data_IF_479442832652
#
_entry.id   IF_479442832652
#
_cell.length_a   1.000
_cell.length_b   1.000
_cell.length_c   1.000
_cell.angle_alpha   90.00
_cell.angle_beta   90.00
_cell.angle_gamma   90.00
#
_symmetry.space_group_name_H-M   'P 1'
#
loop_
_entity.id
_entity.type
_entity.pdbx_description
1 polymer ?
#
# COMPACT_ATOMS: atom_id res chain seq x y z
N UNK A 1 -9.26 -0.44 7.58
CA UNK A 1 -10.53 -1.38 7.40
C UNK A 1 -12.03 -0.22 7.37
N UNK A 2 -12.20 -0.02 8.59
CA UNK A 2 -13.37 0.36 8.74
C UNK A 2 -14.11 1.73 7.63
N UNK A 3 -13.11 2.46 7.13
CA UNK A 3 -13.31 3.55 6.30
C UNK A 3 -13.72 2.71 4.69
N UNK A 4 -13.81 1.21 4.67
CA UNK A 4 -14.41 0.76 3.74
C UNK A 4 -15.48 -0.27 4.02
N UNK A 5 -15.85 -0.38 5.08
CA UNK A 5 -17.16 -1.49 5.68
C UNK A 5 -17.99 -1.09 4.62
N UNK A 6 -18.48 0.58 4.93
CA UNK A 6 -20.25 0.10 4.03
C UNK A 6 -19.62 -0.25 2.51
N UNK A 7 -19.23 0.02 1.91
CA UNK A 7 -18.53 -0.32 0.67
C UNK A 7 -18.86 -1.64 0.39
N UNK A 8 -18.05 -2.59 1.49
CA UNK A 8 -17.86 -4.02 1.01
C UNK A 8 -19.21 -4.31 1.54
N UNK A 9 -20.15 -3.98 2.93
CA UNK A 9 -21.27 -4.18 3.41
C UNK A 9 -22.31 -5.04 1.54
N UNK A 10 -21.61 -3.66 1.11
CA UNK A 10 -23.20 -4.51 -0.74
C UNK A 10 -22.48 -5.78 -0.87
N UNK A 11 -21.16 -5.89 -1.08
CA UNK A 11 -21.09 -7.31 -2.16
C UNK A 11 -21.52 -8.48 -1.27
N UNK A 12 -21.81 -9.75 -1.71
CA UNK A 12 -21.27 -10.50 -1.22
C UNK A 12 -20.34 -11.73 -1.03
N UNK A 13 -19.73 -11.40 -0.15
CA UNK A 13 -18.40 -11.77 -0.16
C UNK A 13 -18.14 -12.80 0.77
N UNK A 14 -17.27 -14.03 0.37
CA UNK A 14 -16.50 -15.32 1.34
C UNK A 14 -15.29 -15.05 1.59
N UNK A 15 -14.65 -15.37 2.43
CA UNK A 15 -13.10 -15.01 2.87
C UNK A 15 -12.93 -16.58 2.98
N UNK A 16 -11.62 -16.51 1.59
CA UNK A 16 -10.82 -17.67 1.96
C UNK A 16 -9.46 -17.44 1.70
N UNK A 17 -8.58 -18.61 2.71
CA UNK A 17 -7.39 -18.30 2.80
C UNK A 17 -6.48 -18.80 1.63
N UNK A 18 -5.76 -18.64 0.46
CA UNK A 18 -5.17 -18.96 -0.69
C UNK A 18 -3.88 -18.89 -0.79
N UNK A 19 -2.82 -20.12 -0.32
CA UNK A 19 -1.44 -19.91 -0.40
C UNK A 19 -0.62 -19.23 -1.54
N UNK A 20 0.29 -18.72 -1.21
CA UNK A 20 1.06 -18.04 -2.79
C UNK A 20 1.02 -18.98 -4.13
N UNK A 21 1.01 -20.25 -3.88
CA UNK A 21 0.62 -21.20 -5.25
C UNK A 21 0.01 -21.06 -6.22
N UNK A 22 -1.05 -20.89 -5.31
CA UNK A 22 -2.82 -20.57 -6.05
C UNK A 22 -2.84 -19.04 -6.01
N UNK A 23 -2.19 -17.59 -5.69
CA UNK A 23 -2.56 -16.89 -6.29
C UNK A 23 -1.38 -16.20 -7.38
N UNK A 24 -0.95 -17.47 -8.00
CA UNK A 24 -0.02 -16.79 -9.69
C UNK A 24 -0.65 -15.84 -10.54
N UNK A 25 -1.77 -15.79 -10.86
CA UNK A 25 -2.48 -15.12 -11.48
C UNK A 25 -2.17 -13.37 -10.64
N UNK A 26 -2.59 -13.53 -9.65
CA UNK A 26 -2.98 -11.78 -9.04
C UNK A 26 -1.97 -11.85 -8.75
N UNK A 27 -0.73 -12.44 -8.40
CA UNK A 27 0.99 -12.06 -8.16
C UNK A 27 1.48 -11.10 -9.54
N UNK A 28 0.87 -12.06 -10.64
CA UNK A 28 1.72 -11.68 -12.20
C UNK A 28 0.35 -10.22 -12.32
N UNK A 29 -0.27 -10.16 -12.15
CA UNK A 29 -0.97 -8.87 -12.36
C UNK A 29 -0.28 -7.46 -11.53
N UNK A 30 -0.36 -7.69 -10.29
CA UNK A 30 0.01 -6.79 -9.08
C UNK A 30 0.96 -6.36 -9.22
N UNK A 31 2.04 -7.42 -9.90
CA UNK A 31 3.87 -7.28 -10.49
C UNK A 31 3.72 -5.90 -11.23
N UNK A 32 4.71 -4.81 -10.41
CA UNK A 32 5.27 -3.76 -12.08
C UNK A 32 5.73 -4.66 -13.64
N UNK A 33 4.93 -3.80 -14.44
CA UNK A 33 5.25 -4.82 -15.92
C UNK A 33 7.06 -4.75 -16.06
N UNK A 34 7.64 -6.15 -16.04
CA UNK A 34 9.11 -6.07 -16.01
C UNK A 34 9.15 -5.37 -17.70
N UNK A 35 9.95 -3.84 -17.96
CA UNK A 35 10.11 -3.40 -18.46
C UNK A 35 10.19 -4.17 -19.61
N UNK A 36 9.19 -4.24 -20.99
CA UNK A 36 9.71 -5.28 -22.17
C UNK A 36 11.30 -4.99 -22.79
N UNK A 37 12.34 -5.42 -22.91
CA UNK A 37 13.58 -4.92 -23.74
C UNK A 37 13.30 -4.79 -25.25
N UNK A 38 11.70 -5.14 -25.79
CA UNK A 38 11.56 -5.26 -26.96
C UNK A 38 10.73 -4.18 -27.21
N UNK A 39 10.59 -3.01 -26.58
CA UNK A 39 9.93 -2.13 -26.66
C UNK A 39 8.12 -2.20 -26.98
N UNK A 40 7.55 -2.91 -27.18
CA UNK A 40 5.86 -2.87 -26.50
C UNK A 40 5.51 -2.28 -25.86
N UNK A 41 5.09 -1.65 -25.39
CA UNK A 41 4.80 -0.13 -25.04
C UNK A 41 3.75 -0.74 -24.06
N UNK A 42 3.73 -1.12 -22.83
CA UNK A 42 2.45 -1.40 -21.97
C UNK A 42 1.58 0.03 -21.62
N UNK A 43 1.07 0.26 -22.39
CA UNK A 43 0.03 1.33 -21.60
C UNK A 43 -0.70 0.54 -20.86
N UNK A 44 -0.01 0.77 -19.29
CA UNK A 44 -0.06 0.79 -18.08
C UNK A 44 -1.43 2.33 -18.20
N UNK A 45 -3.02 2.00 -17.88
CA UNK A 45 -3.61 2.84 -17.30
C UNK A 45 -3.22 3.71 -16.28
N UNK A 46 -2.48 4.40 -16.43
CA UNK A 46 -1.82 5.13 -15.08
C UNK A 46 -3.36 5.76 -14.99
N UNK A 47 -3.24 5.57 -13.75
CA UNK A 47 -4.76 6.43 -12.71
C UNK A 47 -4.05 8.02 -12.56
N UNK A 48 -4.25 8.52 -13.31
CA UNK A 48 -3.78 10.37 -13.79
C UNK A 48 -4.42 10.54 -11.76
N UNK A 49 -4.04 10.53 -10.92
CA UNK A 49 -3.97 10.63 -9.50
C UNK A 49 -4.55 12.51 -10.22
N UNK A 50 -5.82 12.38 -10.09
CA UNK A 50 -6.29 14.19 -10.31
C UNK A 50 -5.53 14.52 -8.68
N UNK A 51 -4.52 15.10 -9.41
CA UNK A 51 -3.52 15.27 -7.94
C UNK A 51 -4.31 16.16 -6.83
N UNK A 52 -5.00 15.69 -6.20
CA UNK A 52 -5.82 15.63 -4.76
C UNK A 52 -4.84 16.82 -4.03
N UNK A 53 -3.97 16.57 -3.80
CA UNK A 53 -2.77 17.89 -2.51
C UNK A 53 -1.32 17.81 -3.27
N UNK A 54 -0.66 18.46 -2.58
CA UNK A 54 0.47 18.74 -3.24
C UNK A 54 1.04 17.40 -2.21
N UNK A 55 2.92 17.27 -2.42
CA UNK A 55 3.11 16.52 -1.45
C UNK A 55 3.36 16.83 0.00
N UNK A 56 3.70 18.28 0.31
CA UNK A 56 3.85 18.92 1.36
C UNK A 56 2.70 19.15 1.72
N UNK A 57 1.56 18.92 1.19
CA UNK A 57 0.16 19.20 2.06
C UNK A 57 -0.31 17.64 2.55
N UNK A 58 0.45 15.96 1.66
CA UNK A 58 -0.07 15.21 2.10
C UNK A 58 0.93 14.43 3.10
N UNK A 59 2.03 15.15 3.24
CA UNK A 59 2.66 15.14 4.61
C UNK A 59 2.39 15.95 5.68
N UNK A 60 1.62 16.69 5.40
CA UNK A 60 0.77 17.60 6.91
C UNK A 60 -0.15 16.76 7.42
N UNK A 61 -1.08 16.39 6.24
CA UNK A 61 -2.22 15.43 6.39
C UNK A 61 -1.70 14.17 7.14
N UNK A 62 -0.73 13.27 6.57
CA UNK A 62 -0.16 11.91 7.21
C UNK A 62 0.29 12.37 8.66
N UNK A 63 0.47 13.22 9.31
CA UNK A 63 1.78 13.81 10.13
C UNK A 63 0.58 14.37 11.12
N UNK A 64 -0.56 14.40 10.96
CA UNK A 64 -2.31 14.94 11.65
C UNK A 64 -2.77 13.93 11.88
N UNK A 65 -2.63 13.06 10.84
CA UNK A 65 -3.62 11.69 11.41
C UNK A 65 -3.35 11.18 12.66
N UNK A 66 -4.10 10.90 13.41
CA UNK A 66 -4.01 10.42 14.53
C UNK A 66 -3.80 8.65 14.81
N UNK A 67 -4.24 8.18 13.71
CA UNK A 67 -3.24 6.36 13.20
C UNK A 67 -2.23 6.54 12.29
N UNK A 68 -1.74 7.36 11.56
CA UNK A 68 -0.61 7.47 10.78
C UNK A 68 0.33 8.59 11.36
N UNK A 69 -0.14 9.47 12.08
CA UNK A 69 1.52 10.16 12.48
C UNK A 69 2.34 9.51 13.27
N UNK A 70 2.13 8.61 14.26
CA UNK A 70 2.65 7.66 14.88
C UNK A 70 3.57 6.93 13.66
N UNK A 71 3.76 6.40 12.67
CA UNK A 71 4.33 5.54 11.83
C UNK A 71 4.99 6.42 11.21
N UNK A 72 4.46 7.73 10.63
CA UNK A 72 5.30 9.09 9.66
C UNK A 72 6.60 9.43 10.61
N UNK A 73 6.27 9.37 11.81
CA UNK A 73 7.33 9.84 13.04
C UNK A 73 8.69 8.51 13.53
N UNK A 74 7.87 7.44 13.31
CA UNK A 74 9.03 6.14 13.23
C UNK A 74 9.64 6.13 12.30
N UNK A 75 9.49 6.63 10.35
CA UNK A 75 9.74 5.98 9.77
C UNK A 75 10.95 7.60 9.62
N UNK A 76 10.77 8.64 10.31
CA UNK A 76 11.59 9.60 9.71
C UNK A 76 12.52 9.72 10.88
N UNK A 77 12.78 8.53 12.15
CA UNK A 77 13.62 8.94 13.05
C UNK A 77 14.12 7.49 12.02
N UNK A 78 13.44 6.64 11.65
CA UNK A 78 14.50 5.16 10.82
C UNK A 78 15.65 5.38 10.47
N UNK A 79 15.85 6.56 9.87
CA UNK A 79 17.05 6.61 8.90
C UNK A 79 18.15 6.80 10.19
N UNK A 80 18.15 6.56 10.88
CA UNK A 80 19.45 7.17 12.03
C UNK A 80 19.31 6.23 12.46
N UNK A 81 20.38 4.86 11.68
CA UNK A 81 20.07 3.34 12.14
C UNK A 81 20.53 2.75 13.21
N UNK A 82 19.34 2.09 13.55
CA UNK A 82 19.93 0.80 14.16
C UNK A 82 18.38 0.41 14.44
N UNK A 83 18.48 -1.28 14.17
CA UNK A 83 17.23 -2.33 14.01
C UNK A 83 17.40 -2.79 15.61
N UNK A 84 16.12 -2.32 16.35
CA UNK A 84 15.64 -2.68 17.59
C UNK A 84 14.47 -3.49 17.41
N UNK A 85 14.54 -4.94 16.72
CA UNK A 85 13.35 -5.44 17.03
C UNK A 85 13.31 -5.75 18.53
N UNK A 86 12.57 -5.01 19.46
CA UNK A 86 12.19 -5.86 20.68
C UNK A 86 10.58 -6.51 20.60
N UNK A 87 10.98 -7.82 20.34
CA UNK A 87 9.62 -8.86 20.37
C UNK A 87 9.58 -8.56 21.78
N UNK A 88 8.20 -8.43 21.91
CA UNK A 88 6.98 -8.85 23.13
C UNK A 88 6.75 -10.01 23.55
N UNK A 89 6.97 -10.95 23.71
CA UNK A 89 6.55 -12.04 24.31
C UNK A 89 5.05 -11.80 25.00
N UNK A 90 4.38 -12.91 24.67
CA UNK A 90 3.27 -12.82 26.07
C UNK A 90 2.86 -14.26 25.82
#
# INVERSE_FOLDING_TARGET
>A
MIRWALKLSEFSIEWEHRPGVQNVVADLLSRNPVGNKDGSQISCAALRVLALNSREQLIREQREDPELGHIYRYLENADDGSVNATVCEA
#
